data_IF_790627142238
#
_entry.id   IF_790627142238
#
_cell.length_a   1.000
_cell.length_b   1.000
_cell.length_c   1.000
_cell.angle_alpha   90.00
_cell.angle_beta   90.00
_cell.angle_gamma   90.00
#
_symmetry.space_group_name_H-M   'P 1'
#
loop_
_entity.id
_entity.type
_entity.pdbx_description
1 polymer ?
#
# COMPACT_ATOMS: atom_id res chain seq x y z
N UNK A 1 -36.06 14.01 16.99
CA UNK A 1 -36.15 12.87 17.44
C UNK A 1 -35.63 11.62 16.35
N UNK A 2 -34.00 11.37 16.69
CA UNK A 2 -33.40 10.18 16.83
C UNK A 2 -33.76 8.71 17.19
N UNK A 3 -34.10 7.78 15.94
CA UNK A 3 -35.15 6.67 16.49
C UNK A 3 -33.48 5.80 16.67
N UNK A 4 -33.28 5.55 17.21
CA UNK A 4 -32.04 4.78 17.52
C UNK A 4 -32.40 2.97 17.48
N UNK A 5 -32.92 2.73 16.49
CA UNK A 5 -33.17 1.62 15.94
C UNK A 5 -31.65 0.69 16.22
N UNK A 6 -32.30 0.13 17.45
CA UNK A 6 -31.29 -1.25 18.06
C UNK A 6 -30.71 -2.10 16.65
N UNK A 7 -29.27 -2.71 17.41
CA UNK A 7 -28.89 -3.69 16.10
C UNK A 7 -30.07 -5.11 16.03
N UNK A 8 -30.07 -5.38 14.57
CA UNK A 8 -30.17 -6.79 14.71
C UNK A 8 -29.52 -8.08 14.84
N UNK A 9 -30.04 -9.31 15.36
CA UNK A 9 -29.44 -9.85 16.23
C UNK A 9 -28.13 -9.97 15.32
N UNK A 10 -27.35 -10.32 14.04
CA UNK A 10 -26.36 -10.53 13.43
C UNK A 10 -25.72 -9.34 13.09
N UNK A 11 -25.82 -7.95 13.34
CA UNK A 11 -25.23 -6.70 12.81
C UNK A 11 -24.17 -6.43 13.85
N UNK A 12 -22.89 -6.00 13.09
CA UNK A 12 -21.81 -6.02 13.93
C UNK A 12 -21.90 -4.63 13.65
N UNK A 13 -22.44 -3.71 12.87
CA UNK A 13 -21.85 -2.29 12.61
C UNK A 13 -22.74 -1.50 11.39
N UNK A 14 -23.25 -0.19 11.36
CA UNK A 14 -24.21 0.32 10.77
C UNK A 14 -23.39 1.48 10.42
N UNK A 15 -23.79 1.61 8.95
CA UNK A 15 -23.13 3.23 8.11
C UNK A 15 -24.22 3.52 7.54
N UNK A 16 -25.36 4.59 7.36
CA UNK A 16 -26.46 5.03 7.63
C UNK A 16 -27.52 3.85 7.32
N UNK A 17 -27.86 3.42 6.07
CA UNK A 17 -28.71 2.84 5.42
C UNK A 17 -28.12 0.82 5.53
N UNK A 18 -26.91 1.07 5.42
CA UNK A 18 -26.19 -0.13 5.57
C UNK A 18 -25.70 -0.77 6.41
N UNK A 19 -25.68 -1.92 6.81
CA UNK A 19 -25.08 -2.92 7.74
C UNK A 19 -24.28 -3.78 7.62
N UNK A 20 -23.04 -4.13 8.18
CA UNK A 20 -21.85 -5.32 8.31
C UNK A 20 -22.93 -6.24 8.99
N UNK A 21 -22.72 -7.51 8.84
CA UNK A 21 -23.19 -8.28 9.23
C UNK A 21 -22.21 -9.43 10.14
N UNK A 22 -22.14 -10.19 11.12
CA UNK A 22 -21.42 -11.03 11.37
C UNK A 22 -20.60 -11.75 10.40
N UNK A 23 -21.64 -12.85 10.11
CA UNK A 23 -21.16 -13.85 8.51
C UNK A 23 -19.99 -12.89 7.23
N UNK A 24 -20.42 -11.61 7.15
CA UNK A 24 -19.55 -10.65 6.34
C UNK A 24 -18.22 -10.49 6.81
N UNK A 25 -17.97 -10.19 8.00
CA UNK A 25 -17.02 -10.23 9.14
C UNK A 25 -16.43 -11.34 9.59
N UNK A 26 -16.71 -12.72 9.59
CA UNK A 26 -16.18 -13.83 9.35
C UNK A 26 -15.51 -14.17 8.19
N UNK A 27 -16.40 -14.30 7.02
CA UNK A 27 -15.48 -14.31 5.63
C UNK A 27 -14.44 -13.69 5.42
N UNK A 28 -14.43 -12.37 5.47
CA UNK A 28 -13.37 -11.76 5.96
C UNK A 28 -11.83 -12.23 6.45
N UNK A 29 -12.53 -12.08 8.16
CA UNK A 29 -11.63 -12.77 9.07
C UNK A 29 -10.86 -13.72 8.64
N UNK A 30 -11.55 -14.87 8.58
CA UNK A 30 -11.69 -16.52 8.04
C UNK A 30 -10.39 -16.12 6.85
N UNK A 31 -10.88 -16.34 5.85
CA UNK A 31 -9.56 -16.11 4.74
C UNK A 31 -7.78 -15.28 4.81
N UNK A 32 -8.76 -13.86 5.33
CA UNK A 32 -6.94 -13.15 5.62
C UNK A 32 -6.07 -13.44 7.13
N UNK A 33 -7.20 -14.61 8.13
CA UNK A 33 -6.31 -15.20 9.27
C UNK A 33 -5.40 -16.44 8.65
N UNK A 34 -6.10 -17.04 7.35
CA UNK A 34 -5.45 -18.28 7.05
C UNK A 34 -4.54 -18.09 6.05
N UNK A 35 -4.41 -16.98 5.40
CA UNK A 35 -3.38 -16.14 3.92
C UNK A 35 -2.65 -16.06 5.23
N UNK A 36 -2.40 -15.32 6.25
CA UNK A 36 -1.51 -14.72 7.17
C UNK A 36 -0.89 -16.16 7.79
N UNK A 37 -1.57 -17.04 8.46
CA UNK A 37 -0.80 -18.38 8.97
C UNK A 37 -0.19 -19.20 7.67
N UNK A 38 -0.59 -19.19 6.46
CA UNK A 38 -0.09 -20.10 5.27
C UNK A 38 1.57 -19.28 5.08
N UNK A 39 1.95 -18.19 5.35
CA UNK A 39 3.00 -17.51 5.88
C UNK A 39 4.26 -17.20 6.55
N UNK A 40 3.17 -17.29 7.47
CA UNK A 40 4.08 -16.71 9.03
C UNK A 40 3.54 -17.41 10.05
N UNK A 41 3.32 -18.47 10.15
CA UNK A 41 2.35 -19.19 11.58
C UNK A 41 1.17 -18.97 12.05
N UNK A 42 0.86 -19.57 13.22
CA UNK A 42 -0.13 -19.53 14.08
C UNK A 42 0.54 -18.79 15.25
N UNK A 43 1.72 -18.23 15.78
CA UNK A 43 2.77 -17.42 16.24
C UNK A 43 2.40 -16.53 16.14
N UNK A 44 2.32 -16.10 14.72
CA UNK A 44 1.79 -14.47 14.24
C UNK A 44 0.21 -13.79 15.47
N UNK A 45 0.10 -14.50 15.73
CA UNK A 45 -1.03 -13.78 16.42
C UNK A 45 -0.86 -12.79 17.72
N UNK A 46 0.02 -13.79 18.30
CA UNK A 46 0.65 -13.31 19.66
C UNK A 46 1.56 -12.08 19.45
N UNK A 47 2.36 -11.56 18.25
CA UNK A 47 3.24 -10.57 17.72
C UNK A 47 2.04 -9.36 18.64
N UNK A 48 3.45 -8.13 19.66
CA UNK A 48 3.30 -7.70 20.05
C UNK A 48 3.29 -6.12 18.88
N UNK A 49 2.27 -5.34 18.31
CA UNK A 49 2.65 -4.36 17.41
C UNK A 49 2.40 -3.05 18.41
N UNK A 50 3.39 -2.83 19.16
CA UNK A 50 3.50 -1.22 20.13
C UNK A 50 2.38 -1.29 21.43
N UNK A 51 1.83 -2.05 21.77
CA UNK A 51 0.42 -2.30 22.86
C UNK A 51 -0.70 -2.78 22.43
N UNK A 52 -0.46 -3.21 20.88
CA UNK A 52 -1.55 -3.73 20.59
C UNK A 52 -1.29 -5.15 19.54
N UNK A 53 -1.80 -6.51 20.14
CA UNK A 53 -1.57 -7.51 19.42
C UNK A 53 -2.13 -7.79 17.59
N UNK A 54 -1.21 -8.78 16.46
CA UNK A 54 -1.21 -8.76 15.47
C UNK A 54 -3.15 -9.42 15.36
N UNK A 55 -3.50 -10.50 16.54
CA UNK A 55 -4.88 -10.41 16.33
C UNK A 55 -6.01 -9.55 16.40
N UNK A 56 -5.59 -8.32 17.12
CA UNK A 56 -6.27 -7.39 17.34
C UNK A 56 -6.66 -6.62 15.99
N UNK A 57 -5.37 -6.14 15.63
CA UNK A 57 -4.80 -5.44 14.62
C UNK A 57 -5.29 -5.88 13.32
N UNK A 58 -5.49 -7.37 12.95
CA UNK A 58 -6.09 -7.93 11.71
C UNK A 58 -7.77 -7.78 11.98
N UNK A 59 -7.90 -7.66 13.04
CA UNK A 59 -9.58 -7.46 13.65
C UNK A 59 -10.24 -6.55 13.01
N UNK A 60 -9.78 -5.39 13.19
CA UNK A 60 -9.77 -4.14 13.01
C UNK A 60 -9.23 -3.61 11.64
N UNK A 61 -8.27 -4.17 11.17
CA UNK A 61 -8.04 -4.28 9.42
C UNK A 61 -9.32 -4.28 8.86
N UNK A 62 -10.02 -5.67 9.58
CA UNK A 62 -11.00 -6.28 8.88
C UNK A 62 -12.35 -5.24 8.58
N UNK A 63 -12.89 -4.69 9.55
CA UNK A 63 -13.86 -4.07 10.35
C UNK A 63 -13.87 -2.80 9.33
N UNK A 64 -12.51 -2.37 9.00
CA UNK A 64 -12.07 -1.06 8.24
C UNK A 64 -12.83 -1.06 6.99
N UNK A 65 -12.05 -2.38 6.07
CA UNK A 65 -12.21 -2.90 4.95
C UNK A 65 -13.35 -3.32 4.38
N UNK A 66 -14.24 -4.06 5.26
CA UNK A 66 -15.58 -3.93 5.25
C UNK A 66 -16.77 -2.55 5.41
N UNK A 67 -15.85 -2.14 6.26
CA UNK A 67 -16.60 -0.50 6.06
C UNK A 67 -16.57 0.08 5.27
N UNK A 68 -15.12 0.03 4.78
CA UNK A 68 -15.02 1.18 3.12
C UNK A 68 -16.02 0.34 2.49
N UNK A 69 -15.97 -1.30 2.03
CA UNK A 69 -16.72 -1.28 1.07
C UNK A 69 -18.57 -0.86 1.28
N UNK A 70 -18.98 -0.98 2.31
CA UNK A 70 -20.39 -0.26 2.48
C UNK A 70 -20.58 1.36 2.38
N UNK A 71 -19.45 2.08 3.00
CA UNK A 71 -19.39 3.45 2.34
C UNK A 71 -19.37 3.58 0.88
N UNK A 72 -18.31 2.57 0.04
CA UNK A 72 -18.04 2.72 -1.50
C UNK A 72 -19.31 2.45 -1.98
N UNK A 73 -20.23 1.61 -1.36
CA UNK A 73 -22.16 1.36 -2.14
C UNK A 73 -22.89 2.26 -1.83
N UNK A 74 -22.97 3.07 -0.22
CA UNK A 74 -23.34 4.27 -0.86
C UNK A 74 -23.23 5.65 -1.68
N UNK A 75 -21.55 5.30 -1.71
CA UNK A 75 -21.47 6.71 -2.74
C UNK A 75 -21.45 6.06 -4.62
N UNK A 76 -21.84 5.03 -4.18
CA UNK A 76 -22.27 4.40 -5.84
C UNK A 76 -23.89 5.08 -6.17
N UNK A 77 -24.39 4.70 -5.04
CA UNK A 77 -26.00 5.49 -4.49
C UNK A 77 -25.96 6.93 -5.09
N UNK A 78 -24.81 7.20 -4.38
CA UNK A 78 -24.98 8.82 -5.07
C UNK A 78 -24.72 9.22 -6.00
N UNK A 79 -23.81 8.68 -6.70
CA UNK A 79 -23.49 8.94 -8.39
C UNK A 79 -24.28 8.17 -9.44
N UNK A 80 -25.75 7.17 -8.70
CA UNK A 80 -25.97 6.43 -9.27
C UNK A 80 -25.56 5.10 -10.68
N UNK A 81 -24.23 5.16 -9.58
CA UNK A 81 -23.68 3.53 -10.05
C UNK A 81 -24.42 2.71 -10.18
N UNK A 82 -24.63 1.23 -10.85
CA UNK A 82 -25.06 -0.02 -10.61
C UNK A 82 -24.46 -1.06 -11.11
N UNK A 83 -24.54 -2.05 -10.74
CA UNK A 83 -24.09 -3.28 -11.09
C UNK A 83 -25.17 -3.50 -12.69
N UNK A 84 -24.49 -4.40 -13.64
CA UNK A 84 -25.73 -4.38 -14.85
C UNK A 84 -25.50 -6.21 -14.62
N UNK A 85 -26.23 -6.28 -15.45
CA UNK A 85 -26.64 -7.86 -15.66
C UNK A 85 -25.51 -9.21 -15.45
N UNK A 86 -24.75 -8.32 -16.35
CA UNK A 86 -23.73 -9.45 -16.42
C UNK A 86 -22.63 -9.64 -15.24
N UNK A 87 -22.48 -8.19 -14.85
CA UNK A 87 -21.61 -7.82 -13.39
C UNK A 87 -22.36 -8.77 -12.15
N UNK A 88 -24.08 -8.87 -12.28
CA UNK A 88 -24.55 -9.70 -10.95
C UNK A 88 -24.62 -11.48 -11.71
N UNK A 89 -24.21 -11.36 -12.85
CA UNK A 89 -24.28 -12.93 -13.19
C UNK A 89 -22.88 -13.11 -12.52
N UNK A 90 -22.40 -12.63 -12.84
CA UNK A 90 -20.33 -12.69 -12.14
C UNK A 90 -20.50 -13.31 -10.75
N UNK A 91 -20.89 -12.41 -10.13
CA UNK A 91 -20.89 -12.47 -8.81
C UNK A 91 -21.65 -13.37 -8.04
N UNK A 92 -22.90 -13.82 -8.49
CA UNK A 92 -23.82 -15.21 -8.16
C UNK A 92 -22.46 -16.08 -8.15
N UNK A 93 -22.13 -16.45 -10.00
CA UNK A 93 -21.21 -17.39 -10.08
C UNK A 93 -19.89 -17.65 -9.16
N UNK A 94 -19.50 -16.60 -9.05
CA UNK A 94 -18.38 -16.43 -8.30
C UNK A 94 -18.45 -17.27 -6.68
N UNK A 95 -19.64 -16.47 -6.09
CA UNK A 95 -20.37 -17.30 -4.80
C UNK A 95 -21.02 -18.72 -4.76
N UNK A 96 -21.15 -19.33 -5.98
CA UNK A 96 -21.47 -20.42 -5.98
C UNK A 96 -20.27 -21.34 -6.35
N UNK A 97 -19.19 -20.79 -6.82
CA UNK A 97 -17.57 -21.24 -6.83
C UNK A 97 -17.04 -21.28 -5.40
N UNK A 98 -17.39 -20.08 -5.00
CA UNK A 98 -16.15 -20.04 -3.20
C UNK A 98 -17.20 -21.02 -2.60
N UNK A 99 -18.94 -21.22 -2.47
CA UNK A 99 -19.69 -22.19 -1.41
C UNK A 99 -19.12 -23.14 -1.82
N UNK A 100 -19.31 -23.75 -2.65
CA UNK A 100 -18.95 -25.26 -3.50
C UNK A 100 -17.18 -25.66 -2.73
N UNK A 101 -16.45 -24.63 -2.95
CA UNK A 101 -14.86 -24.62 -2.15
C UNK A 101 -14.95 -25.33 -1.06
N UNK A 102 -16.02 -24.85 0.25
CA UNK A 102 -15.85 -24.33 1.33
C UNK A 102 -16.74 -26.24 1.88
N UNK A 103 -15.98 -26.88 2.91
CA UNK A 103 -16.69 -27.99 4.11
C UNK A 103 -17.47 -27.29 5.16
N UNK A 104 -18.18 -27.97 5.31
CA UNK A 104 -19.01 -28.17 6.41
C UNK A 104 -18.63 -27.19 7.83
N UNK A 105 -17.59 -27.17 8.11
CA UNK A 105 -16.64 -26.46 9.35
C UNK A 105 -16.85 -25.05 8.82
N UNK A 106 -16.51 -24.87 7.83
CA UNK A 106 -16.08 -23.13 7.35
C UNK A 106 -17.50 -22.55 7.04
N UNK A 107 -18.53 -22.78 6.55
CA UNK A 107 -19.51 -23.15 6.40
C UNK A 107 -20.87 -22.47 7.43
N UNK A 108 -20.03 -23.66 8.82
CA UNK A 108 -21.15 -23.25 10.10
C UNK A 108 -20.05 -21.88 11.10
N UNK A 109 -18.53 -22.11 10.69
CA UNK A 109 -17.98 -21.31 11.36
C UNK A 109 -18.48 -19.66 10.60
N UNK A 110 -18.08 -19.39 9.35
CA UNK A 110 -18.61 -18.47 9.05
C UNK A 110 -19.74 -17.74 8.67
N UNK A 111 -20.87 -18.78 9.10
CA UNK A 111 -22.04 -18.60 8.88
C UNK A 111 -23.00 -17.86 7.68
N UNK A 112 -22.33 -18.66 6.43
CA UNK A 112 -22.81 -18.30 5.29
C UNK A 112 -23.80 -18.76 4.44
N UNK A 113 -24.12 -18.71 3.24
CA UNK A 113 -24.46 -19.54 2.17
C UNK A 113 -24.79 -18.39 1.42
N UNK A 114 -25.08 -19.14 0.01
CA UNK A 114 -24.54 -18.54 -1.43
C UNK A 114 -25.32 -17.12 -1.48
N UNK A 115 -26.52 -16.97 -1.16
CA UNK A 115 -26.80 -15.29 -1.04
C UNK A 115 -26.16 -14.49 -0.50
N UNK A 116 -26.13 -14.87 0.78
CA UNK A 116 -24.73 -13.66 1.35
C UNK A 116 -23.90 -13.51 0.84
N UNK A 117 -23.15 -14.96 0.02
CA UNK A 117 -21.71 -14.38 -0.47
C UNK A 117 -22.35 -13.49 -2.12
N UNK A 118 -22.87 -14.21 -2.44
CA UNK A 118 -23.57 -13.13 -3.59
C UNK A 118 -23.98 -12.01 -3.06
N UNK A 119 -24.11 -11.26 -2.42
CA UNK A 119 -24.20 -9.96 -1.57
C UNK A 119 -23.19 -9.83 -1.71
N UNK A 120 -22.14 -9.96 -0.99
CA UNK A 120 -20.82 -9.73 -0.83
C UNK A 120 -20.01 -9.12 -1.85
N UNK A 121 -19.87 -10.41 -2.83
CA UNK A 121 -19.07 -10.40 -3.92
C UNK A 121 -19.97 -9.19 -4.87
N UNK A 122 -21.20 -8.88 -5.24
CA UNK A 122 -22.03 -7.45 -5.34
C UNK A 122 -21.49 -6.24 -5.13
N UNK A 123 -21.08 -6.40 -3.77
CA UNK A 123 -21.24 -5.10 -2.59
C UNK A 123 -19.60 -4.85 -3.21
N UNK A 124 -18.53 -5.48 -3.09
CA UNK A 124 -17.37 -5.92 -3.37
C UNK A 124 -17.11 -5.20 -4.72
N UNK A 125 -17.78 -5.71 -6.00
CA UNK A 125 -18.16 -5.20 -7.29
C UNK A 125 -17.90 -3.89 -7.44
N UNK A 126 -19.41 -3.10 -6.99
CA UNK A 126 -19.79 -2.17 -6.70
C UNK A 126 -18.98 -1.18 -6.42
N UNK A 127 -18.29 -1.28 -5.13
CA UNK A 127 -17.36 -0.57 -4.49
C UNK A 127 -16.11 -0.18 -5.93
N UNK A 128 -15.83 -1.31 -6.20
CA UNK A 128 -14.70 -1.10 -7.56
C UNK A 128 -15.23 -0.36 -8.48
N UNK A 129 -16.66 -0.63 -8.90
CA UNK A 129 -16.74 0.06 -10.27
C UNK A 129 -17.01 1.70 -9.78
N UNK A 130 -17.57 1.80 -8.73
CA UNK A 130 -17.80 2.98 -8.43
C UNK A 130 -16.44 3.90 -8.09
N UNK A 131 -15.41 3.21 -7.84
CA UNK A 131 -13.46 3.96 -7.88
C UNK A 131 -13.64 4.57 -9.37
N UNK A 132 -13.49 3.56 -10.23
CA UNK A 132 -13.58 3.66 -11.63
C UNK A 132 -14.41 4.63 -12.30
N UNK A 133 -15.34 4.93 -12.31
CA UNK A 133 -16.28 5.70 -12.20
C UNK A 133 -15.96 6.82 -11.81
N UNK A 134 -15.54 7.32 -10.78
CA UNK A 134 -14.59 8.76 -10.26
C UNK A 134 -14.07 8.70 -11.03
N UNK A 135 -12.75 8.30 -10.98
CA UNK A 135 -11.74 8.63 -11.80
C UNK A 135 -11.34 8.34 -13.58
N UNK A 136 -12.60 8.06 -14.15
CA UNK A 136 -12.16 7.68 -15.33
C UNK A 136 -11.91 8.76 -16.45
N UNK A 137 -12.40 9.95 -16.23
CA UNK A 137 -12.15 10.97 -16.27
C UNK A 137 -11.26 11.85 -16.18
N UNK A 138 -10.14 11.13 -15.33
CA UNK A 138 -9.19 11.50 -14.51
C UNK A 138 -7.76 11.45 -15.34
N UNK A 139 -7.38 11.89 -17.02
CA UNK A 139 -6.20 11.61 -17.17
C UNK A 139 -5.18 12.81 -17.62
N UNK A 140 -4.48 13.67 -16.60
CA UNK A 140 -3.73 14.59 -16.93
C UNK A 140 -2.70 14.55 -17.93
N UNK A 141 -2.44 15.31 -18.32
CA UNK A 141 -1.35 16.07 -19.73
C UNK A 141 -0.16 15.64 -18.50
N UNK A 142 0.80 14.63 -18.78
CA UNK A 142 1.89 14.83 -17.37
C UNK A 142 3.45 15.10 -19.14
N UNK A 143 3.63 16.10 -18.57
CA UNK A 143 5.46 16.69 -19.29
C UNK A 143 6.37 15.71 -19.26
N UNK A 144 7.11 15.28 -20.39
CA UNK A 144 8.43 15.05 -20.02
C UNK A 144 9.08 15.34 -18.91
N UNK A 145 9.57 16.81 -18.97
CA UNK A 145 9.87 17.36 -17.56
C UNK A 145 9.82 16.93 -16.29
N UNK A 146 8.16 16.94 -15.91
CA UNK A 146 7.74 16.63 -14.76
C UNK A 146 7.81 15.24 -14.31
N UNK A 147 8.22 14.41 -15.69
CA UNK A 147 8.44 12.58 -15.15
C UNK A 147 9.32 12.65 -15.24
N UNK A 148 10.35 13.35 -15.98
CA UNK A 148 11.50 13.28 -16.15
C UNK A 148 12.70 11.86 -15.01
N UNK A 149 12.86 10.79 -15.44
CA UNK A 149 13.53 10.31 -14.79
C UNK A 149 15.37 10.08 -15.48
N UNK A 150 15.95 10.11 -14.32
CA UNK A 150 17.62 10.54 -14.14
C UNK A 150 18.15 8.96 -14.11
N UNK A 151 19.37 9.03 -14.49
CA UNK A 151 20.37 7.79 -13.81
C UNK A 151 21.41 8.26 -13.64
N UNK A 152 21.79 7.62 -12.74
CA UNK A 152 23.62 7.35 -11.98
C UNK A 152 24.24 6.68 -11.05
N UNK A 153 25.49 6.89 -11.24
CA UNK A 153 25.93 5.96 -10.00
C UNK A 153 26.83 7.19 -9.37
N UNK A 154 26.41 6.13 -7.53
CA UNK A 154 26.78 7.37 -6.64
C UNK A 154 27.44 6.61 -6.01
N UNK A 155 28.52 7.58 -4.61
CA UNK A 155 29.31 6.96 -3.35
C UNK A 155 28.48 7.69 -2.38
N UNK A 156 27.88 6.81 -1.20
CA UNK A 156 27.87 7.61 -0.21
C UNK A 156 29.02 6.95 1.16
N UNK A 157 28.97 8.19 1.56
CA UNK A 157 29.94 8.55 3.17
C UNK A 157 28.69 8.65 3.99
N UNK A 158 28.56 7.64 4.85
CA UNK A 158 27.79 7.79 5.78
C UNK A 158 27.81 8.73 6.73
N UNK A 159 26.58 9.32 7.68
CA UNK A 159 27.35 10.39 9.30
C UNK A 159 26.34 9.46 10.11
N UNK A 160 25.90 8.48 10.16
CA UNK A 160 25.67 7.94 11.14
C UNK A 160 26.09 6.10 11.10
N UNK A 161 25.58 5.40 12.15
CA UNK A 161 25.60 4.02 12.21
C UNK A 161 23.95 3.62 13.40
N UNK A 162 23.71 2.40 12.81
CA UNK A 162 22.72 2.01 13.23
C UNK A 162 22.76 0.83 14.08
N UNK A 163 21.63 1.14 15.58
CA UNK A 163 21.80 0.51 16.30
C UNK A 163 21.54 -1.28 16.39
N UNK A 164 21.63 -2.33 17.58
CA UNK A 164 21.04 -3.41 17.15
C UNK A 164 19.93 -3.45 16.64
N UNK A 165 18.71 -2.42 16.72
CA UNK A 165 17.07 -2.75 16.76
C UNK A 165 16.99 -1.87 15.38
N UNK A 166 18.19 -1.43 14.69
CA UNK A 166 17.86 -0.49 12.92
C UNK A 166 17.57 0.80 13.63
N UNK A 167 17.65 1.53 14.90
CA UNK A 167 17.48 2.76 14.99
C UNK A 167 19.21 3.37 14.47
N UNK A 168 18.67 4.68 13.87
CA UNK A 168 19.63 6.00 13.61
C UNK A 168 20.74 6.38 14.73
N UNK A 169 21.83 6.73 14.81
CA UNK A 169 22.55 7.06 15.58
C UNK A 169 23.36 8.13 14.98
N UNK A 170 23.75 9.35 14.99
CA UNK A 170 24.04 10.27 14.63
C UNK A 170 26.01 10.17 14.76
N UNK A 171 26.43 10.41 13.78
CA UNK A 171 28.26 10.59 14.15
C UNK A 171 28.21 11.65 15.34
N UNK A 172 29.63 11.82 16.00
CA UNK A 172 29.67 12.96 16.81
C UNK A 172 30.45 13.91 15.36
N UNK A 173 30.74 15.47 15.54
CA UNK A 173 31.37 16.37 15.10
C UNK A 173 32.83 16.00 14.40
N UNK A 174 33.03 15.52 15.45
CA UNK A 174 34.90 14.88 15.12
C UNK A 174 34.65 13.98 13.95
N UNK A 175 34.16 12.91 14.03
CA UNK A 175 33.60 11.28 13.22
C UNK A 175 32.78 12.29 12.01
N UNK A 176 31.81 12.85 11.91
CA UNK A 176 31.11 13.68 10.48
C UNK A 176 32.54 14.85 10.21
N UNK A 177 33.68 15.20 10.50
CA UNK A 177 34.69 15.75 9.99
C UNK A 177 35.41 14.89 9.35
N UNK A 178 35.77 13.98 9.91
CA UNK A 178 36.36 12.67 9.09
C UNK A 178 35.63 12.04 8.00
N UNK A 179 34.61 11.64 7.79
CA UNK A 179 33.38 11.75 7.24
C UNK A 179 33.65 12.27 5.97
N UNK A 180 33.72 13.51 6.41
CA UNK A 180 33.94 14.62 5.10
C UNK A 180 34.96 14.70 4.59
N UNK A 181 36.16 14.81 5.05
CA UNK A 181 37.78 14.22 4.52
C UNK A 181 37.77 13.19 3.91
N UNK A 182 37.16 12.59 4.02
CA UNK A 182 37.62 11.03 3.08
C UNK A 182 36.38 11.22 1.98
N UNK A 183 35.35 11.39 1.97
CA UNK A 183 34.26 11.82 1.00
C UNK A 183 35.29 12.77 0.01
N UNK A 184 36.16 14.04 0.27
CA UNK A 184 36.64 15.26 -0.31
C UNK A 184 37.92 14.56 -1.27
N UNK A 185 38.48 13.39 -0.35
CA UNK A 185 39.32 12.70 -0.88
C UNK A 185 39.05 11.54 -2.43
N UNK A 186 37.84 11.00 -1.88
CA UNK A 186 37.29 10.24 -2.90
C UNK A 186 37.18 10.87 -4.11
N UNK A 187 36.48 12.24 -3.78
CA UNK A 187 36.00 12.83 -4.89
C UNK A 187 36.81 13.56 -5.99
N UNK A 188 38.38 14.03 -5.06
CA UNK A 188 39.31 14.12 -5.56
C UNK A 188 39.80 13.08 -7.03
N UNK A 189 39.67 11.71 -6.19
CA UNK A 189 40.17 10.37 -6.78
C UNK A 189 39.44 10.33 -8.43
N UNK A 190 37.83 10.52 -7.70
CA UNK A 190 36.81 10.49 -8.79
C UNK A 190 37.01 11.32 -10.43
N UNK A 191 37.39 12.57 -9.92
CA UNK A 191 37.64 13.32 -10.95
C UNK A 191 39.72 13.54 -12.02
N UNK A 192 40.31 12.30 -11.42
CA UNK A 192 41.58 12.31 -11.81
C UNK A 192 41.02 11.70 -13.35
N UNK A 193 41.89 12.06 -14.12
CA UNK A 193 42.06 11.41 -15.53
C UNK A 193 42.28 10.05 -15.38
N UNK A 194 41.58 9.27 -16.29
CA UNK A 194 41.34 8.18 -16.14
C UNK A 194 40.64 7.27 -14.95
N UNK A 195 40.56 7.73 -14.31
CA UNK A 195 39.77 7.34 -12.79
C UNK A 195 38.18 6.20 -13.44
N UNK A 196 38.16 5.21 -12.89
CA UNK A 196 36.84 4.34 -12.84
C UNK A 196 35.88 4.80 -11.23
N UNK A 197 34.73 5.15 -11.96
CA UNK A 197 34.10 5.68 -11.59
C UNK A 197 33.50 4.44 -10.34
N UNK A 198 33.34 3.62 -11.25
CA UNK A 198 32.32 2.43 -10.96
C UNK A 198 33.35 1.48 -9.79
N UNK A 199 34.87 1.75 -10.07
CA UNK A 199 35.54 0.98 -9.02
C UNK A 199 35.20 1.23 -7.61
N UNK A 200 35.74 2.96 -7.77
CA UNK A 200 35.29 3.26 -6.22
C UNK A 200 33.78 3.54 -5.63
N UNK A 201 32.75 3.36 -6.22
CA UNK A 201 31.72 3.09 -5.63
C UNK A 201 31.71 1.67 -5.18
N UNK A 202 32.31 0.52 -5.65
CA UNK A 202 32.55 -0.94 -5.16
C UNK A 202 33.28 -0.65 -3.91
N UNK A 203 34.21 0.17 -3.91
CA UNK A 203 35.44 0.25 -2.87
C UNK A 203 34.55 1.09 -1.68
N UNK A 204 34.42 1.79 -1.81
CA UNK A 204 33.96 3.24 -0.79
C UNK A 204 32.52 3.44 -0.65
N UNK A 205 31.56 3.35 -1.17
CA UNK A 205 30.48 3.68 -1.31
C UNK A 205 29.73 2.40 0.04
N UNK A 206 29.26 2.78 1.19
CA UNK A 206 28.10 2.77 2.27
C UNK A 206 26.65 2.77 1.97
N UNK A 207 26.33 2.97 0.70
CA UNK A 207 24.85 2.45 -0.17
C UNK A 207 24.46 1.60 -0.71
N UNK A 208 23.73 1.30 -1.51
CA UNK A 208 23.51 0.59 -2.33
C UNK A 208 24.99 0.59 -3.61
N UNK A 209 25.29 -0.10 -3.99
CA UNK A 209 26.36 -0.32 -5.25
C UNK A 209 26.03 -0.35 -6.43
N UNK A 210 24.70 -0.51 -6.87
CA UNK A 210 23.99 -0.36 -8.05
C UNK A 210 23.84 0.81 -8.32
N UNK A 211 23.12 1.14 -10.08
CA UNK A 211 23.09 2.13 -10.78
C UNK A 211 21.98 2.30 -10.66
N UNK A 212 21.49 3.90 -9.97
CA UNK A 212 20.17 3.93 -9.54
C UNK A 212 19.27 4.91 -10.43
N UNK A 213 18.30 5.01 -10.84
CA UNK A 213 17.08 5.45 -11.95
C UNK A 213 16.14 6.21 -10.94
N UNK A 214 15.57 7.65 -10.94
CA UNK A 214 14.53 7.99 -9.98
C UNK A 214 14.32 9.19 -10.61
N UNK A 215 13.15 9.66 -10.08
CA UNK A 215 12.18 11.15 -10.74
C UNK A 215 12.30 11.91 -9.60
N UNK A 216 11.52 13.05 -10.07
CA UNK A 216 11.47 14.13 -9.07
C UNK A 216 10.51 13.99 -7.87
N UNK A 217 11.28 13.65 -6.79
CA UNK A 217 10.61 13.79 -5.46
C UNK A 217 11.10 12.22 -4.48
N UNK A 218 11.34 11.60 -5.28
CA UNK A 218 12.20 10.66 -4.63
C UNK A 218 13.06 10.00 -4.02
N UNK A 219 13.66 11.28 -4.00
CA UNK A 219 14.94 11.13 -3.04
C UNK A 219 15.21 12.81 -2.08
N UNK A 220 16.06 12.46 -1.28
CA UNK A 220 16.80 13.55 -0.67
C UNK A 220 16.79 14.76 -1.20
N UNK A 221 16.23 15.83 -0.97
CA UNK A 221 16.58 17.25 -2.06
C UNK A 221 18.04 17.69 -2.20
N UNK A 222 18.64 17.72 -1.21
CA UNK A 222 20.27 18.31 -1.71
C UNK A 222 20.62 16.94 -3.22
N UNK A 223 20.71 16.04 -2.98
CA UNK A 223 20.62 14.50 -3.88
C UNK A 223 19.78 15.46 -5.05
N UNK A 224 18.49 15.30 -4.90
CA UNK A 224 18.08 15.40 -6.77
C UNK A 224 18.66 16.39 -7.08
N UNK A 225 18.33 17.40 -6.29
CA UNK A 225 19.03 19.02 -7.12
C UNK A 225 20.95 19.14 -7.52
N UNK A 226 21.30 18.41 -6.82
CA UNK A 226 22.32 18.10 -7.34
C UNK A 226 22.65 17.32 -8.69
N UNK A 227 22.15 15.74 -8.48
CA UNK A 227 22.09 14.53 -9.57
C UNK A 227 21.60 15.22 -10.61
N UNK A 228 20.14 16.22 -10.67
CA UNK A 228 19.48 16.44 -11.75
C UNK A 228 19.98 18.37 -12.76
N UNK A 229 21.02 18.42 -12.15
CA UNK A 229 21.77 19.13 -12.55
C UNK A 229 22.99 18.99 -13.37
N UNK A 230 22.75 17.90 -13.00
CA UNK A 230 24.26 17.32 -13.98
C UNK A 230 23.87 16.84 -15.10
N UNK A 231 25.22 16.91 -16.22
CA UNK A 231 25.44 16.35 -17.36
C UNK A 231 25.49 15.02 -17.51
N UNK A 232 25.07 14.46 -19.03
CA UNK A 232 25.73 13.25 -19.00
C UNK A 232 27.43 12.61 -18.84
N UNK A 233 27.42 12.07 -18.29
CA UNK A 233 29.32 11.48 -17.95
C UNK A 233 29.41 12.55 -16.32
N UNK A 234 29.04 13.72 -15.95
CA UNK A 234 29.94 14.47 -14.98
C UNK A 234 29.44 13.88 -13.60
N UNK A 235 30.26 14.10 -13.00
CA UNK A 235 30.47 14.18 -11.87
C UNK A 235 29.92 15.45 -10.36
N UNK A 236 29.21 15.56 -9.90
CA UNK A 236 29.17 16.67 -9.02
C UNK A 236 30.20 16.98 -8.52
N UNK A 237 29.89 18.11 -7.35
CA UNK A 237 30.62 18.55 -5.97
C UNK A 237 30.09 17.69 -5.02
N UNK A 238 30.79 17.61 -3.79
CA UNK A 238 30.44 17.44 -2.83
C UNK A 238 29.03 17.28 -2.01
N UNK A 239 28.42 16.48 -2.46
CA UNK A 239 26.79 16.53 -1.75
C UNK A 239 26.86 16.36 -0.36
N UNK A 240 25.71 17.35 0.71
CA UNK A 240 26.15 17.02 1.89
C UNK A 240 24.18 17.09 2.15
N UNK A 241 23.82 15.35 3.02
CA UNK A 241 22.43 15.33 3.16
C UNK A 241 22.69 14.90 4.74
N UNK A 242 21.23 14.57 5.14
CA UNK A 242 20.88 13.85 6.28
C UNK A 242 21.26 12.36 6.47
N UNK A 243 21.89 11.76 5.40
CA UNK A 243 22.18 10.44 5.34
C UNK A 243 23.94 10.41 5.71
N UNK A 244 24.38 11.52 5.09
CA UNK A 244 26.01 11.52 4.74
C UNK A 244 26.35 12.11 3.51
N UNK A 245 27.90 12.33 3.38
CA UNK A 245 28.41 12.64 2.12
C UNK A 245 27.90 12.07 0.74
N UNK A 246 27.26 12.62 -0.23
CA UNK A 246 27.12 12.08 -1.64
C UNK A 246 28.10 12.63 -2.94
N UNK A 247 28.56 11.61 -3.57
CA UNK A 247 29.61 12.33 -4.68
C UNK A 247 28.44 11.48 -5.95
N UNK A 248 28.19 12.15 -6.75
CA UNK A 248 27.10 11.16 -7.82
C UNK A 248 27.69 11.75 -9.48
N UNK A 249 27.94 10.16 -10.11
CA UNK A 249 27.84 10.79 -11.33
C UNK A 249 26.56 10.50 -12.55
N UNK A 250 26.41 11.09 -13.41
CA UNK A 250 25.05 10.94 -14.33
C UNK A 250 25.89 10.47 -14.97
N UNK A 251 24.39 9.38 -15.37
CA UNK A 251 24.99 8.54 -16.83
C UNK A 251 23.84 8.41 -17.47
N UNK A 252 22.79 9.23 -17.52
CA UNK A 252 21.95 9.80 -18.13
C UNK A 252 20.83 10.66 -17.65
N UNK A 253 20.97 12.20 -18.28
CA UNK A 253 20.01 12.82 -17.89
C UNK A 253 18.72 12.72 -18.46
N UNK A 254 18.51 12.03 -18.61
CA UNK A 254 16.40 11.37 -19.63
C UNK A 254 16.49 10.13 -19.61
N UNK A 255 16.05 9.07 -18.81
CA UNK A 255 15.86 7.45 -19.44
C UNK A 255 13.93 7.13 -19.67
N UNK A 256 14.10 7.20 -20.83
CA UNK A 256 12.76 7.64 -21.85
C UNK A 256 12.11 6.40 -21.34
N UNK A 257 12.53 5.30 -21.05
CA UNK A 257 11.50 3.89 -20.94
C UNK A 257 11.02 4.66 -19.20
N UNK A 258 12.09 4.55 -18.40
CA UNK A 258 11.82 5.11 -16.99
C UNK A 258 10.63 6.23 -16.77
N UNK A 259 11.23 7.00 -17.53
CA UNK A 259 10.54 8.65 -17.85
C UNK A 259 8.69 8.31 -18.11
N UNK A 260 8.25 7.14 -19.47
CA UNK A 260 7.50 6.35 -19.67
C UNK A 260 6.30 5.96 -18.47
N UNK A 261 6.93 5.34 -17.63
CA UNK A 261 6.76 4.35 -16.88
C UNK A 261 6.44 5.06 -15.42
N UNK A 262 7.18 6.54 -15.08
CA UNK A 262 6.98 7.31 -14.19
C UNK A 262 5.01 8.14 -14.49
N UNK A 263 5.01 8.68 -15.87
CA UNK A 263 4.20 9.32 -16.45
C UNK A 263 3.02 8.74 -15.55
N UNK A 264 2.80 7.32 -16.11
CA UNK A 264 1.56 5.91 -15.59
C UNK A 264 1.50 6.00 -14.19
N UNK A 265 2.47 6.10 -13.05
CA UNK A 265 2.45 6.40 -12.11
C UNK A 265 2.16 7.23 -11.67
N UNK A 266 2.26 8.59 -12.26
CA UNK A 266 1.97 10.07 -11.94
C UNK A 266 0.29 10.56 -11.93
N UNK A 267 0.06 9.83 -13.18
CA UNK A 267 -1.22 9.58 -13.31
C UNK A 267 -2.24 8.68 -12.16
N UNK A 268 -1.76 7.69 -12.14
CA UNK A 268 -2.57 7.18 -10.93
C UNK A 268 -2.58 7.28 -9.77
N UNK A 269 -1.23 8.17 -9.23
CA UNK A 269 -1.58 8.78 -8.12
C UNK A 269 -2.75 10.15 -7.74
N UNK A 270 -2.47 10.73 -9.36
CA UNK A 270 -3.62 12.25 -9.39
C UNK A 270 -4.89 11.26 -9.39
N UNK A 271 -5.33 10.49 -9.84
CA UNK A 271 -6.30 9.26 -9.45
C UNK A 271 -6.50 9.07 -7.94
N UNK A 272 -5.78 8.48 -7.83
CA UNK A 272 -5.97 8.27 -6.62
C UNK A 272 -6.04 9.70 -5.11
N UNK A 273 -5.37 10.36 -5.24
CA UNK A 273 -6.03 11.64 -5.00
C UNK A 273 -7.26 12.29 -5.21
N UNK A 274 -7.55 12.50 -6.38
CA UNK A 274 -9.02 13.03 -6.11
C UNK A 274 -10.06 11.71 -6.20
N UNK A 275 -10.19 10.86 -6.22
CA UNK A 275 -11.07 9.97 -5.21
C UNK A 275 -10.69 10.45 -3.96
N UNK A 276 -9.43 10.25 -3.57
CA UNK A 276 -9.30 10.17 -2.09
C UNK A 276 -9.96 11.80 -1.42
N UNK A 277 -9.59 12.49 -2.26
CA UNK A 277 -10.61 13.55 -2.07
C UNK A 277 -12.03 13.81 -1.76
N UNK A 278 -12.37 13.04 -2.70
CA UNK A 278 -13.98 12.89 -2.77
C UNK A 278 -14.97 12.10 -1.94
N UNK A 279 -14.16 11.08 -1.67
CA UNK A 279 -14.42 9.73 -0.93
C UNK A 279 -14.49 10.75 0.63
N UNK A 280 -13.47 10.69 1.07
CA UNK A 280 -13.03 11.08 2.43
C UNK A 280 -14.45 12.84 2.89
N UNK A 281 -14.70 13.47 1.96
CA UNK A 281 -15.34 14.58 1.86
C UNK A 281 -17.03 13.81 2.30
N UNK A 282 -16.74 12.41 1.78
CA UNK A 282 -18.68 11.97 1.49
C UNK A 282 -18.20 11.01 3.04
N UNK A 283 -17.16 10.57 3.38
CA UNK A 283 -16.78 9.41 4.47
C UNK A 283 -17.35 10.45 5.94
N UNK A 284 -16.53 11.66 5.39
CA UNK A 284 -16.92 12.69 7.07
C UNK A 284 -18.23 12.68 7.76
N UNK A 285 -19.28 12.66 6.27
CA UNK A 285 -20.51 12.90 6.43
C UNK A 285 -21.56 11.74 7.00
N UNK A 286 -20.95 10.36 7.01
CA UNK A 286 -21.84 9.46 7.26
C UNK A 286 -21.73 8.94 8.67
N UNK A 287 -23.14 8.60 9.49
CA UNK A 287 -23.57 8.07 11.16
C UNK A 287 -22.78 6.86 10.62
N UNK A 288 -21.90 6.55 11.62
CA UNK A 288 -21.60 5.43 12.14
C UNK A 288 -21.86 4.44 13.26
N UNK A 289 -22.05 3.56 13.60
CA UNK A 289 -22.82 2.67 14.96
C UNK A 289 -21.81 1.53 14.97
N UNK A 290 -21.31 0.95 16.26
CA UNK A 290 -20.88 -0.26 15.94
C UNK A 290 -21.38 -1.00 17.26
N UNK A 291 -21.89 -2.38 17.24
CA UNK A 291 -22.76 -3.48 18.36
C UNK A 291 -21.34 -3.64 18.87
N UNK A 292 -20.97 -3.00 20.08
CA UNK A 292 -19.56 -3.50 20.95
C UNK A 292 -19.52 -4.67 21.72
N UNK A 293 -20.93 -4.99 22.07
CA UNK A 293 -20.87 -6.46 22.77
C UNK A 293 -20.72 -7.44 21.81
N UNK A 294 -21.51 -7.31 20.66
CA UNK A 294 -20.82 -8.43 19.25
C UNK A 294 -19.73 -8.32 18.79
N UNK A 295 -18.88 -7.23 18.58
CA UNK A 295 -17.81 -6.87 17.78
C UNK A 295 -16.44 -7.31 18.79
N UNK A 296 -16.73 -7.50 20.12
CA UNK A 296 -15.58 -7.94 21.48
C UNK A 296 -15.68 -9.18 21.40
N UNK A 297 -16.74 -9.83 21.20
CA UNK A 297 -17.24 -11.58 21.44
C UNK A 297 -16.40 -12.35 20.16
N UNK A 298 -16.37 -11.50 18.56
CA UNK A 298 -15.48 -12.13 17.61
C UNK A 298 -14.34 -12.34 17.53
N UNK A 299 -13.63 -13.67 17.38
CA UNK A 299 -12.45 -13.55 17.63
C UNK A 299 -11.53 -14.93 16.52
N UNK A 300 -10.26 -14.93 16.57
CA UNK A 300 -9.94 -15.89 15.24
C UNK A 300 -10.20 -17.49 15.55
N UNK A 301 -10.15 -18.01 14.45
CA UNK A 301 -10.54 -19.32 14.42
C UNK A 301 -9.74 -20.20 14.57
N UNK A 302 -9.83 -20.88 15.59
CA UNK A 302 -8.77 -22.08 16.19
C UNK A 302 -9.32 -23.21 15.78
N UNK A 303 -9.27 -23.93 14.47
CA UNK A 303 -10.23 -25.37 13.72
C UNK A 303 -9.20 -25.74 13.01
N UNK A 304 -8.55 -26.52 12.88
CA UNK A 304 -7.69 -27.23 12.09
C UNK A 304 -8.52 -28.00 10.74
N UNK A 305 -10.18 -28.16 10.69
CA UNK A 305 -10.67 -28.01 9.26
C UNK A 305 -10.97 -26.59 8.80
N UNK A 306 -10.50 -25.38 9.47
CA UNK A 306 -10.60 -24.03 8.32
C UNK A 306 -9.53 -23.94 8.11
N UNK A 307 -9.21 -23.06 6.27
CA UNK A 307 -8.09 -23.31 5.71
C UNK A 307 -8.55 -22.63 4.35
N UNK A 308 -9.90 -21.62 4.40
CA UNK A 308 -10.55 -20.99 3.21
C UNK A 308 -9.25 -19.91 3.13
N UNK A 309 -8.92 -19.71 1.96
CA UNK A 309 -8.22 -17.87 1.92
C UNK A 309 -8.21 -17.41 0.39
N UNK A 310 -9.98 -18.47 -0.52
CA UNK A 310 -10.00 -18.07 -1.93
C UNK A 310 -10.82 -17.12 -2.23
N UNK A 311 -11.37 -16.62 -1.50
CA UNK A 311 -12.85 -15.33 -1.68
C UNK A 311 -12.27 -14.11 -2.52
N UNK A 312 -11.17 -13.73 -2.09
CA UNK A 312 -10.70 -12.45 -3.22
C UNK A 312 -10.16 -12.87 -4.39
N UNK A 313 -9.41 -14.05 -4.41
CA UNK A 313 -8.49 -14.79 -5.57
C UNK A 313 -10.02 -15.13 -6.64
N UNK A 314 -11.27 -15.44 -5.87
CA UNK A 314 -12.43 -16.38 -6.97
C UNK A 314 -12.59 -14.71 -7.31
N UNK A 315 -13.34 -14.05 -7.01
CA UNK A 315 -13.42 -12.52 -7.42
C UNK A 315 -12.55 -11.87 -8.51
N UNK A 316 -11.19 -11.68 -8.58
CA UNK A 316 -10.27 -11.56 -9.25
C UNK A 316 -10.43 -12.31 -10.57
N UNK A 317 -10.47 -13.46 -10.45
CA UNK A 317 -11.02 -14.56 -11.23
C UNK A 317 -12.25 -14.37 -12.66
N UNK A 318 -13.29 -13.49 -11.81
CA UNK A 318 -14.63 -13.02 -12.41
C UNK A 318 -14.50 -11.67 -13.03
N UNK A 319 -13.77 -10.79 -12.31
CA UNK A 319 -14.07 -9.29 -12.60
C UNK A 319 -12.52 -8.68 -13.00
N UNK A 320 -11.59 -9.50 -12.81
CA UNK A 320 -10.49 -9.03 -13.20
C UNK A 320 -9.02 -8.24 -12.21
#
# INVERSE_FOLDING_TARGET
MVLTGGFARNEVFKIESMSGTLPEIMVYLVNMQEQYESVYGKEIWQRDLNGTTMSESVKDTVLANLAQVKAMNLLAQKHNVTLDEMEKQFAKEAAEEYYESLNETEIAVMQVNEEILTQMYEEYALANKVYEYIIKDINPEISDDEARTITVDYILIKTYTTDGTGEKIEYSEEDKNEARSLAEDILRQAKEEGSDFKELVLKYSEGDKGTYSFGKGETEEAFEQAAFNLATGEISSLVETPSGFYIIKCLSTFDKDQTSANKVKIVEEKREEVFGEEYDAFAQGLTRDINEKLWKSISLVDDENVSTQQFFDIYHNYFG
#
